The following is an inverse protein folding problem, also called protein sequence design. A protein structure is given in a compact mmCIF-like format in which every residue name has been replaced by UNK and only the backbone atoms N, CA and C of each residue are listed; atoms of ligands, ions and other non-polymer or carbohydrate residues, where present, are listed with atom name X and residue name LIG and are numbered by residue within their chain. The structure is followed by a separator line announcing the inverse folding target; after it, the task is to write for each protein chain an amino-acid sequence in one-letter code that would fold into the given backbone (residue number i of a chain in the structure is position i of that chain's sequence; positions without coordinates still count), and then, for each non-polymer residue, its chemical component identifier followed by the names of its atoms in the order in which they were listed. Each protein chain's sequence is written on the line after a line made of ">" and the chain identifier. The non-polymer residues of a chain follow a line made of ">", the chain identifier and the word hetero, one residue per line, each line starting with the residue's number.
data_IF_654586622189
#
_entry.id   IF_654586622189
#
_cell.length_a   1.000
_cell.length_b   1.000
_cell.length_c   1.000
_cell.angle_alpha   90.00
_cell.angle_beta   90.00
_cell.angle_gamma   90.00
#
_symmetry.space_group_name_H-M   'P 1'
#
loop_
_entity.id
_entity.type
_entity.pdbx_description
1 polymer ?
#
# COMPACT_ATOMS: atom_id res chain seq x y z
N UNK A 1 -5.48 -26.42 -8.31
CA UNK A 1 -5.32 -25.53 -7.09
C UNK A 1 -5.25 -24.00 -7.30
N UNK A 2 -6.56 -23.99 -7.69
CA UNK A 2 -6.75 -22.10 -7.40
C UNK A 2 -7.07 -21.54 -6.44
N UNK A 3 -7.35 -21.98 -4.94
CA UNK A 3 -7.51 -21.45 -3.66
C UNK A 3 -6.29 -21.24 -3.12
N UNK A 4 -5.35 -21.86 -3.78
CA UNK A 4 -4.00 -21.55 -3.04
C UNK A 4 -3.45 -20.26 -3.91
N UNK A 5 -3.36 -19.72 -4.67
CA UNK A 5 -3.36 -18.68 -5.86
C UNK A 5 -3.99 -17.58 -5.73
N UNK A 6 -5.22 -17.52 -5.24
CA UNK A 6 -6.22 -16.95 -4.35
C UNK A 6 -5.96 -16.12 -3.46
N UNK A 7 -5.25 -17.49 -2.27
CA UNK A 7 -4.82 -17.20 -1.01
C UNK A 7 -3.71 -16.20 -0.87
N UNK A 8 -2.27 -16.24 -2.01
CA UNK A 8 -1.32 -15.67 -2.02
C UNK A 8 -1.79 -14.43 -2.28
N UNK A 9 -2.42 -14.49 -3.21
CA UNK A 9 -2.92 -12.85 -3.77
C UNK A 9 -3.46 -11.86 -2.70
N UNK A 10 -4.60 -12.21 -1.95
CA UNK A 10 -5.43 -12.00 -0.93
C UNK A 10 -3.99 -11.20 0.27
N UNK A 11 -2.86 -12.30 0.57
CA UNK A 11 -1.88 -11.74 1.47
C UNK A 11 -0.51 -10.75 0.99
N UNK A 12 -0.54 -11.14 -0.29
CA UNK A 12 0.61 -10.25 -1.07
C UNK A 12 -0.35 -8.57 -0.58
N UNK A 13 -1.72 -8.58 -0.87
CA UNK A 13 -2.77 -7.33 -1.03
C UNK A 13 -2.72 -6.69 0.23
N UNK A 14 -3.21 -8.03 1.20
CA UNK A 14 -2.77 -7.67 2.82
C UNK A 14 -2.28 -6.90 2.83
N UNK A 15 -0.85 -6.81 3.15
CA UNK A 15 0.74 -6.58 3.11
C UNK A 15 1.20 -5.03 2.63
N UNK A 16 0.94 -5.62 1.54
CA UNK A 16 1.06 -3.52 0.82
C UNK A 16 0.01 -3.01 1.21
N UNK A 17 -1.25 -3.37 1.70
CA UNK A 17 -2.46 -2.03 2.01
C UNK A 17 -1.35 -2.13 3.83
N UNK A 18 -1.06 -2.97 4.19
CA UNK A 18 -0.19 -2.45 5.68
C UNK A 18 0.84 -1.63 5.51
N UNK A 19 1.76 -1.74 4.60
CA UNK A 19 2.75 -0.95 4.14
C UNK A 19 2.17 0.62 3.74
N UNK A 20 0.98 0.94 2.71
CA UNK A 20 0.69 1.67 2.82
C UNK A 20 -0.04 2.44 4.02
N UNK A 21 -0.93 1.95 4.94
CA UNK A 21 -1.46 2.62 6.42
C UNK A 21 -0.14 2.93 6.76
N UNK A 22 0.86 2.28 7.42
CA UNK A 22 1.80 2.74 8.17
C UNK A 22 2.60 3.94 7.98
N UNK A 23 2.63 4.05 6.42
CA UNK A 23 3.13 5.17 5.44
C UNK A 23 2.85 6.47 6.04
N UNK A 24 1.22 6.39 6.22
CA UNK A 24 0.07 6.80 5.66
C UNK A 24 -0.08 7.86 7.68
N UNK A 25 0.47 6.99 8.31
CA UNK A 25 -0.13 7.40 9.51
C UNK A 25 1.39 7.72 10.22
N UNK A 26 2.21 7.57 9.71
CA UNK A 26 3.89 8.48 9.57
C UNK A 26 4.30 9.51 8.94
N UNK A 27 2.98 9.87 7.98
CA UNK A 27 3.01 11.27 7.27
C UNK A 27 2.64 12.48 7.90
N UNK A 28 3.61 13.37 7.56
CA UNK A 28 3.46 14.40 8.05
C UNK A 28 2.33 15.86 7.44
N UNK A 29 1.45 15.61 7.08
CA UNK A 29 0.56 16.39 6.39
C UNK A 29 1.30 17.95 6.39
N UNK A 30 2.21 18.45 7.67
CA UNK A 30 2.08 19.81 7.53
C UNK A 30 3.68 20.19 7.10
N UNK A 31 4.40 19.05 6.94
CA UNK A 31 5.88 19.04 5.98
C UNK A 31 5.94 18.06 4.85
N UNK A 32 4.73 17.41 4.53
CA UNK A 32 4.85 16.64 3.37
C UNK A 32 4.34 17.04 2.64
N UNK A 33 4.61 16.30 0.81
CA UNK A 33 3.17 16.37 -0.29
C UNK A 33 2.39 15.36 -0.67
N UNK A 34 1.48 15.53 -0.03
CA UNK A 34 0.30 14.70 -0.04
C UNK A 34 0.14 14.07 -1.82
N UNK A 35 0.64 14.96 -2.84
CA UNK A 35 0.59 14.14 -4.24
C UNK A 35 1.11 13.34 -4.26
N UNK A 36 2.59 13.58 -3.81
CA UNK A 36 3.93 12.53 -4.22
C UNK A 36 3.71 11.48 -3.06
N UNK A 37 3.18 11.11 -1.88
CA UNK A 37 2.97 9.67 -1.33
C UNK A 37 1.76 9.56 -2.49
N UNK A 38 1.07 9.56 -2.45
CA UNK A 38 0.06 9.01 -3.49
C UNK A 38 0.20 8.59 -4.76
N UNK A 39 1.42 9.35 -5.53
CA UNK A 39 2.16 8.57 -6.84
C UNK A 39 2.97 7.94 -5.92
N UNK A 40 3.78 7.47 -5.06
CA UNK A 40 4.07 6.66 -4.23
C UNK A 40 3.48 5.12 -4.18
N UNK A 41 2.68 5.28 -3.40
CA UNK A 41 1.01 4.13 -3.16
C UNK A 41 0.72 3.90 -4.62
N UNK A 42 0.44 4.55 -5.35
CA UNK A 42 -0.48 4.00 -6.70
C UNK A 42 0.63 4.10 -7.81
N UNK A 43 1.82 4.18 -7.78
CA UNK A 43 2.33 4.01 -9.06
C UNK A 43 2.68 2.42 -9.67
N UNK A 44 2.16 1.66 -8.74
CA UNK A 44 1.70 0.19 -9.20
C UNK A 44 1.24 0.15 -10.17
N UNK A 45 2.15 0.35 -11.37
CA UNK A 45 1.67 0.09 -13.16
C UNK A 45 2.80 0.14 -13.75
#
# INVERSE_FOLDING_TARGET
>A
CVERLCNENISAQDDEYKDAMEKLLTFDIDNGDLNLFFEEIFSSS
#
